data_IF_518574810210
#
_entry.id   IF_518574810210
#
_cell.length_a   1.000
_cell.length_b   1.000
_cell.length_c   1.000
_cell.angle_alpha   90.00
_cell.angle_beta   90.00
_cell.angle_gamma   90.00
#
_symmetry.space_group_name_H-M   'P 1'
#
loop_
_entity.id
_entity.type
_entity.pdbx_description
1 polymer ?
#
# COMPACT_ATOMS: atom_id res chain seq x y z
N UNK A 1 -0.18 18.80 24.81
CA UNK A 1 0.94 18.97 24.41
C UNK A 1 0.74 19.02 22.41
N UNK A 2 1.17 18.91 21.80
CA UNK A 2 1.18 18.92 20.29
C UNK A 2 1.42 17.63 19.92
N UNK A 3 0.82 16.81 19.20
CA UNK A 3 1.19 14.87 18.80
C UNK A 3 1.37 14.70 17.89
N UNK A 4 1.94 15.88 17.21
CA UNK A 4 2.62 15.66 15.40
C UNK A 4 4.19 15.68 15.56
N UNK A 5 4.94 14.87 14.90
CA UNK A 5 4.02 15.00 13.10
C UNK A 5 2.96 13.33 13.54
N UNK A 6 2.96 12.97 14.79
CA UNK A 6 2.08 11.40 14.68
C UNK A 6 0.54 11.35 14.37
N UNK A 7 -0.16 12.46 14.62
CA UNK A 7 -1.42 12.40 14.80
C UNK A 7 -1.63 12.51 13.19
N UNK A 8 -1.03 13.41 12.57
CA UNK A 8 -1.46 13.92 11.06
C UNK A 8 -1.09 12.80 10.04
N UNK A 9 0.14 11.95 10.60
CA UNK A 9 0.67 10.39 9.59
C UNK A 9 -0.71 9.68 9.77
N UNK A 10 -1.08 9.04 11.20
CA UNK A 10 -1.64 8.25 11.29
C UNK A 10 -3.25 8.73 11.02
N UNK A 11 -3.47 9.83 10.91
CA UNK A 11 -4.68 10.48 10.63
C UNK A 11 -4.81 10.35 8.87
N UNK A 12 -3.95 10.47 8.21
CA UNK A 12 -3.78 9.76 6.84
C UNK A 12 -3.46 8.73 6.35
N UNK A 13 -2.96 8.16 7.62
CA UNK A 13 -3.20 6.66 7.00
C UNK A 13 -4.80 5.85 6.79
N UNK A 14 -5.43 6.46 8.28
CA UNK A 14 -6.90 6.24 8.27
C UNK A 14 -7.83 6.51 6.91
N UNK A 15 -7.45 7.91 6.48
CA UNK A 15 -7.93 8.27 4.98
C UNK A 15 -7.87 7.60 4.12
N UNK A 16 -6.03 6.87 4.22
CA UNK A 16 -6.17 6.07 2.87
C UNK A 16 -7.25 4.70 3.09
N UNK A 17 -6.65 4.47 4.22
CA UNK A 17 -7.78 2.92 4.26
C UNK A 17 -9.18 2.99 3.80
N UNK A 18 -9.40 3.84 4.61
CA UNK A 18 -10.96 4.53 4.06
C UNK A 18 -11.23 4.64 2.87
N UNK A 19 -10.38 4.90 2.01
CA UNK A 19 -10.67 5.02 0.12
C UNK A 19 -10.84 3.57 0.11
N UNK A 20 -9.36 2.91 0.54
CA UNK A 20 -9.33 1.17 0.16
C UNK A 20 -10.89 0.07 0.99
N UNK A 21 -11.47 0.99 1.47
CA UNK A 21 -12.83 0.28 2.37
C UNK A 21 -13.22 -0.79 1.56
N UNK A 22 -14.13 -0.71 0.81
CA UNK A 22 -14.76 -1.51 -0.36
C UNK A 22 -13.45 -2.25 -0.88
N UNK A 23 -12.49 -2.41 -1.55
CA UNK A 23 -11.74 -3.33 -1.60
C UNK A 23 -11.72 -4.45 -0.71
N UNK A 24 -10.96 -3.96 0.90
CA UNK A 24 -10.89 -4.74 1.84
C UNK A 24 -11.62 -5.50 2.47
N UNK A 25 -13.16 -4.82 2.27
CA UNK A 25 -14.36 -5.60 2.91
C UNK A 25 -15.05 -6.66 2.18
N UNK A 26 -14.67 -6.69 0.71
CA UNK A 26 -15.56 -7.27 -0.24
C UNK A 26 -14.62 -7.51 -1.53
N UNK A 27 -13.59 -7.26 -1.17
CA UNK A 27 -12.09 -8.07 -2.46
C UNK A 27 -11.69 -9.54 -2.38
N UNK A 28 -11.32 -10.69 -2.45
CA UNK A 28 -10.43 -11.85 -2.10
C UNK A 28 -9.19 -11.06 -2.30
N UNK A 29 -8.46 -11.37 -1.17
CA UNK A 29 -6.95 -11.20 -0.82
C UNK A 29 -6.02 -12.03 -1.86
N UNK A 30 -4.84 -11.36 -2.43
CA UNK A 30 -4.32 -12.05 -2.92
C UNK A 30 -2.77 -11.48 -2.92
N UNK A 31 -1.80 -12.79 -2.45
CA UNK A 31 -0.29 -12.29 -2.06
C UNK A 31 0.67 -12.55 -3.60
N UNK A 32 1.29 -11.36 -3.04
CA UNK A 32 2.77 -11.89 -4.89
C UNK A 32 3.99 -11.88 -3.92
N UNK A 33 4.66 -12.48 -3.33
CA UNK A 33 6.26 -11.98 -2.97
C UNK A 33 6.91 -11.89 -3.83
N UNK A 34 7.35 -11.44 -4.34
CA UNK A 34 9.08 -11.14 -5.22
C UNK A 34 10.30 -10.97 -4.94
N UNK A 35 10.02 -10.79 -3.58
CA UNK A 35 11.58 -11.30 -3.09
C UNK A 35 11.61 -11.50 -1.25
N UNK A 36 12.33 -11.63 -0.78
CA UNK A 36 12.16 -12.09 1.35
C UNK A 36 11.33 -10.59 2.04
N UNK A 37 11.89 -9.43 1.36
CA UNK A 37 11.69 -8.54 1.49
C UNK A 37 10.39 -7.34 1.01
N UNK A 38 10.28 -8.22 -0.21
CA UNK A 38 9.13 -6.91 -1.11
C UNK A 38 8.04 -8.29 -1.34
N UNK A 39 6.91 -7.46 -1.15
CA UNK A 39 5.46 -8.00 -1.21
C UNK A 39 4.38 -7.10 -1.54
N UNK A 40 3.19 -7.92 -2.66
CA UNK A 40 2.92 -7.25 -3.22
C UNK A 40 1.26 -7.72 -2.50
N UNK A 41 0.10 -6.96 -1.82
CA UNK A 41 -0.92 -7.49 -1.24
C UNK A 41 -1.96 -6.92 -2.30
N UNK A 42 -2.91 -7.39 -3.11
CA UNK A 42 -4.21 -7.11 -3.05
C UNK A 42 -5.51 -7.58 -2.97
N UNK A 43 -6.35 -7.14 -2.93
CA UNK A 43 -7.99 -6.90 -2.35
C UNK A 43 -8.50 -6.90 -4.02
N UNK A 44 -8.99 -7.43 -4.31
CA UNK A 44 -9.84 -7.64 -5.96
C UNK A 44 -10.62 -8.33 -5.94
N UNK A 45 -11.37 -8.02 -6.23
CA UNK A 45 -13.27 -8.80 -7.38
C UNK A 45 -13.10 -8.82 -8.53
N UNK A 46 -12.76 -10.26 -9.03
CA UNK A 46 -12.81 -10.25 -10.45
C UNK A 46 -14.32 -9.76 -10.94
N UNK A 47 -14.50 -9.50 -12.21
CA UNK A 47 -15.85 -9.26 -13.02
C UNK A 47 -15.91 -7.25 -12.28
N UNK A 48 -15.19 -7.09 -11.10
CA UNK A 48 -15.35 -5.56 -10.83
C UNK A 48 -14.33 -4.67 -11.08
N UNK A 49 -14.70 -3.26 -10.89
CA UNK A 49 -13.54 -2.45 -10.71
C UNK A 49 -13.00 -1.83 -8.84
N UNK A 50 -13.30 -2.95 -8.28
CA UNK A 50 -13.34 -2.56 -6.94
C UNK A 50 -11.49 -3.77 -6.69
N UNK A 51 -10.40 -2.15 -6.43
CA UNK A 51 -9.43 -2.72 -6.51
C UNK A 51 -8.60 -2.35 -5.32
N UNK A 52 -7.71 -2.59 -4.35
CA UNK A 52 -6.39 -1.91 -3.38
C UNK A 52 -5.49 -2.91 -3.42
N UNK A 53 -4.25 -2.19 -3.30
CA UNK A 53 -2.89 -2.76 -3.49
C UNK A 53 -2.26 -1.92 -2.50
N UNK A 54 -1.84 -2.89 -1.52
CA UNK A 54 -0.32 -2.77 -0.74
C UNK A 54 1.03 -3.12 -1.09
N UNK A 55 1.90 -2.05 -1.43
CA UNK A 55 3.45 -2.74 -1.67
C UNK A 55 4.20 -2.19 -0.33
N UNK A 56 5.14 -3.65 0.08
CA UNK A 56 5.72 -3.56 0.96
C UNK A 56 6.63 -4.07 0.99
N UNK A 57 8.30 -3.27 1.25
CA UNK A 57 9.14 -3.14 1.65
C UNK A 57 9.71 -3.34 3.11
N UNK A 58 9.93 -4.51 3.35
CA UNK A 58 10.58 -4.89 4.70
C UNK A 58 11.97 -4.76 5.19
N UNK A 59 12.65 -4.23 4.09
CA UNK A 59 14.16 -4.36 3.92
C UNK A 59 14.79 -2.95 4.95
N UNK A 60 15.21 -2.93 6.40
CA UNK A 60 15.04 -1.62 7.17
C UNK A 60 16.35 -0.85 6.29
N UNK A 61 17.26 -1.27 5.67
CA UNK A 61 18.50 -0.80 5.40
C UNK A 61 18.16 0.06 4.09
N UNK A 62 17.76 -0.96 2.68
CA UNK A 62 17.16 -0.74 1.27
C UNK A 62 16.10 -0.15 0.16
N UNK A 63 16.24 0.82 0.05
CA UNK A 63 14.92 1.46 -0.93
C UNK A 63 14.91 0.26 -1.61
N UNK A 64 13.85 0.42 -2.90
CA UNK A 64 13.47 -0.83 -3.61
C UNK A 64 12.26 0.03 -4.58
N UNK A 65 12.53 -0.92 -5.99
CA UNK A 65 11.67 -0.04 -7.20
C UNK A 65 10.73 -2.25 -7.40
N UNK A 66 9.73 -1.71 -7.36
CA UNK A 66 9.09 -3.10 -7.79
C UNK A 66 7.73 -2.66 -9.10
N UNK A 67 7.86 -3.32 -9.69
CA UNK A 67 6.62 -3.19 -11.23
C UNK A 67 5.67 -4.18 -10.90
N UNK A 68 4.41 -3.11 -10.63
CA UNK A 68 3.23 -3.52 -10.27
C UNK A 68 2.48 -2.98 -11.72
N UNK A 69 1.92 -3.78 -12.28
CA UNK A 69 0.66 -4.06 -13.52
C UNK A 69 1.69 -2.97 -14.69
N UNK A 70 2.88 -3.26 -14.44
CA UNK A 70 2.90 -2.52 -15.41
C UNK A 70 4.02 -1.26 -15.43
N UNK A 71 3.78 -0.47 -14.27
CA UNK A 71 4.20 0.39 -13.45
C UNK A 71 4.83 0.44 -12.40
N UNK A 72 6.26 1.33 -12.55
CA UNK A 72 7.41 0.59 -11.41
C UNK A 72 6.91 2.00 -9.86
N UNK A 73 7.19 1.39 -8.78
CA UNK A 73 6.63 2.12 -7.56
C UNK A 73 8.23 1.13 -7.06
N UNK A 74 8.43 2.64 -6.29
CA UNK A 74 9.29 3.56 -5.61
C UNK A 74 9.05 3.20 -3.91
N UNK A 75 9.41 2.48 -3.38
CA UNK A 75 9.25 1.56 -2.10
C UNK A 75 10.51 2.16 -1.26
N UNK A 76 10.43 3.20 -0.40
CA UNK A 76 11.38 3.31 0.52
C UNK A 76 11.92 2.17 1.83
N UNK A 77 12.86 1.67 2.55
CA UNK A 77 13.25 1.17 3.52
C UNK A 77 12.29 0.99 4.56
N UNK A 78 11.67 0.11 5.10
CA UNK A 78 10.77 -0.21 5.89
C UNK A 78 9.37 0.40 5.76
N UNK A 79 8.79 0.19 4.58
CA UNK A 79 8.13 1.25 4.12
C UNK A 79 6.42 0.34 3.53
N UNK A 80 5.26 0.71 3.76
CA UNK A 80 3.64 0.16 2.85
C UNK A 80 3.24 1.52 2.19
N UNK A 81 3.45 1.32 0.69
CA UNK A 81 2.38 1.83 -0.10
C UNK A 81 1.25 2.01 -0.27
N UNK A 82 0.44 2.51 0.03
CA UNK A 82 -1.24 1.98 -0.41
C UNK A 82 -1.83 2.45 -1.36
N UNK A 83 -2.51 2.02 -2.32
CA UNK A 83 -3.18 2.27 -3.95
C UNK A 83 -4.35 1.90 -3.57
N UNK A 84 -5.66 2.93 -3.34
CA UNK A 84 -6.89 2.39 -2.98
C UNK A 84 -7.65 2.01 -4.61
N UNK A 85 -6.78 1.83 -5.45
CA UNK A 85 -7.12 1.85 -6.77
C UNK A 85 -5.79 0.74 -7.77
N UNK A 86 -5.51 0.58 -6.92
CA UNK A 86 -4.05 -0.29 -7.54
C UNK A 86 -3.71 0.04 -8.85
N UNK A 87 -3.78 1.32 -8.27
CA UNK A 87 -2.90 2.23 -9.46
C UNK A 87 -2.15 3.51 -9.19
N UNK A 88 -2.66 4.33 -8.11
CA UNK A 88 -2.14 5.70 -7.52
C UNK A 88 -1.85 5.42 -6.31
N UNK A 89 -0.45 5.76 -6.20
CA UNK A 89 -0.30 5.69 -4.93
C UNK A 89 -0.43 7.37 -3.59
N UNK A 90 -1.31 6.92 -2.90
CA UNK A 90 -2.39 7.81 -1.61
C UNK A 90 -1.57 8.40 -0.68
N UNK A 91 -0.72 7.19 0.18
CA UNK A 91 0.17 7.23 1.18
C UNK A 91 1.24 6.53 1.20
N UNK A 92 2.17 6.43 2.32
CA UNK A 92 3.12 5.69 2.12
C UNK A 92 3.47 6.10 4.01
N UNK A 93 4.18 4.79 4.24
CA UNK A 93 3.99 5.00 5.68
C UNK A 93 5.74 5.40 6.18
N UNK A 94 6.27 5.94 5.42
CA UNK A 94 7.70 6.48 5.61
C UNK A 94 7.17 7.77 5.63
N UNK A 95 5.98 8.38 4.99
CA UNK A 95 6.10 9.89 4.27
C UNK A 95 6.09 10.89 6.07
#
# INVERSE_FOLDING_TARGET
LKREPKFGHLRDLHRALRLSKKPLLWGTPHVHKISEDLEITTYEKEGTKICAAFLTNNNSREDATINFRGVDYFLPAKSISILPDCRTVVFNTQT
#
